data_IF_807701588441
#
_entry.id   IF_807701588441
#
_cell.length_a   1.000
_cell.length_b   1.000
_cell.length_c   1.000
_cell.angle_alpha   90.00
_cell.angle_beta   90.00
_cell.angle_gamma   90.00
#
_symmetry.space_group_name_H-M   'P 1'
#
loop_
_entity.id
_entity.type
_entity.pdbx_description
1 polymer ?
#
# COMPACT_ATOMS: atom_id res chain seq x y z
N UNK A 1 1.69 20.52 2.29
CA UNK A 1 0.56 20.47 3.50
C UNK A 1 0.25 18.49 2.53
N UNK A 2 1.51 17.86 2.31
CA UNK A 2 1.25 16.46 1.75
C UNK A 2 2.30 15.43 2.44
N UNK A 3 1.95 14.45 3.05
CA UNK A 3 2.62 13.48 3.86
C UNK A 3 2.46 12.03 3.29
N UNK A 4 3.42 11.35 3.03
CA UNK A 4 3.75 9.89 3.08
C UNK A 4 4.07 8.82 4.12
N UNK A 5 3.52 8.10 4.65
CA UNK A 5 3.73 7.40 5.78
C UNK A 5 3.85 5.69 5.27
N UNK A 6 4.84 5.09 6.07
CA UNK A 6 4.25 3.88 5.62
C UNK A 6 4.12 3.27 7.15
N UNK A 7 3.58 1.98 6.73
CA UNK A 7 2.74 0.90 8.03
C UNK A 7 3.61 -0.38 7.71
N UNK A 8 4.40 -0.88 8.65
CA UNK A 8 5.07 -2.08 9.00
C UNK A 8 3.99 -3.57 9.87
N UNK A 9 3.96 -3.80 9.76
CA UNK A 9 3.24 -5.55 9.94
C UNK A 9 3.34 -5.78 11.83
N UNK A 10 2.65 -5.21 11.86
CA UNK A 10 2.53 -4.70 13.76
C UNK A 10 1.96 -3.82 14.21
N UNK A 11 1.12 -3.81 15.38
CA UNK A 11 -0.40 -3.31 16.18
C UNK A 11 0.30 -1.87 16.32
N UNK A 12 1.02 -1.64 16.76
CA UNK A 12 1.97 -0.37 17.02
C UNK A 12 1.85 0.67 15.58
N UNK A 13 3.10 -0.23 14.75
CA UNK A 13 2.73 0.76 13.60
C UNK A 13 1.28 1.20 12.83
N UNK A 14 0.39 0.16 13.30
CA UNK A 14 -0.92 0.70 12.67
C UNK A 14 -1.23 1.50 13.42
N UNK A 15 -1.29 1.38 15.13
CA UNK A 15 -2.10 2.23 15.55
C UNK A 15 -1.47 3.56 15.21
N UNK A 16 -0.20 3.46 15.74
CA UNK A 16 0.49 4.65 14.99
C UNK A 16 0.38 5.70 13.74
N UNK A 17 0.17 4.65 12.83
CA UNK A 17 0.00 5.40 11.49
C UNK A 17 -1.62 6.12 11.73
N UNK A 18 -2.73 5.36 12.01
CA UNK A 18 -3.96 6.06 12.14
C UNK A 18 -3.90 6.97 13.12
N UNK A 19 -3.04 7.34 14.32
CA UNK A 19 -3.10 8.18 15.38
C UNK A 19 -2.32 9.57 14.38
N UNK A 20 -1.65 8.99 13.45
CA UNK A 20 -0.89 10.15 12.40
C UNK A 20 -1.58 10.85 11.26
N UNK A 21 -2.72 9.85 10.98
CA UNK A 21 -3.67 10.61 9.90
C UNK A 21 -4.88 11.59 10.65
N UNK A 22 -5.28 10.97 11.90
CA UNK A 22 -5.73 12.00 12.74
C UNK A 22 -5.19 13.41 13.09
N UNK A 23 -3.94 13.20 13.20
CA UNK A 23 -2.63 14.12 13.95
C UNK A 23 -2.74 15.39 12.51
N UNK A 24 -2.26 14.84 11.71
CA UNK A 24 -2.15 15.57 9.94
C UNK A 24 -3.37 16.09 9.16
N UNK A 25 -4.44 15.03 9.41
CA UNK A 25 -5.60 16.08 8.70
C UNK A 25 -6.34 16.43 9.36
N UNK A 26 -6.53 16.63 10.93
CA UNK A 26 -7.01 18.01 11.57
C UNK A 26 -6.18 19.00 11.39
N UNK A 27 -4.83 19.43 10.80
CA UNK A 27 -4.49 20.23 10.12
C UNK A 27 -4.11 20.48 8.40
N UNK A 28 -5.14 19.82 7.52
CA UNK A 28 -5.66 20.13 6.29
C UNK A 28 -4.38 19.65 5.62
N UNK A 29 -3.85 18.42 6.24
CA UNK A 29 -2.83 17.59 5.26
C UNK A 29 -3.50 16.85 4.80
N UNK A 30 -3.01 16.75 3.47
CA UNK A 30 -3.45 15.48 2.65
C UNK A 30 -2.31 14.20 2.73
N UNK A 31 -2.34 12.61 3.62
CA UNK A 31 -2.05 11.87 3.90
C UNK A 31 -2.02 10.38 3.15
N UNK A 32 -1.00 10.35 2.59
CA UNK A 32 -0.61 8.63 1.67
C UNK A 32 -0.06 7.64 2.67
N UNK A 33 -0.67 6.25 2.84
CA UNK A 33 -0.10 5.50 3.33
C UNK A 33 0.26 4.09 2.67
N UNK A 34 1.03 3.42 2.87
CA UNK A 34 1.89 2.32 2.45
C UNK A 34 1.45 1.18 3.01
N UNK A 35 0.10 0.33 2.26
CA UNK A 35 -0.59 -0.80 3.03
C UNK A 35 0.23 -2.34 2.84
N UNK A 36 1.55 -1.83 1.50
CA UNK A 36 1.79 -3.97 1.00
C UNK A 36 2.68 -4.27 2.05
N UNK A 37 3.45 -3.71 2.92
CA UNK A 37 3.39 -4.54 4.37
C UNK A 37 2.82 -5.47 5.43
N UNK A 38 1.42 -5.08 5.02
CA UNK A 38 0.75 -5.68 6.40
C UNK A 38 0.55 -7.11 5.29
N UNK A 39 0.65 -8.09 6.72
CA UNK A 39 -0.10 -9.54 6.23
C UNK A 39 -1.30 -9.86 5.61
N UNK A 40 -1.69 -10.83 4.46
CA UNK A 40 -2.54 -10.58 3.88
C UNK A 40 -3.99 -11.16 4.40
N UNK A 41 -5.09 -11.04 4.09
CA UNK A 41 -6.19 -11.72 4.78
C UNK A 41 -6.01 -13.53 4.88
N UNK A 42 -6.10 -14.21 5.74
CA UNK A 42 -6.23 -15.33 6.44
C UNK A 42 -4.43 -15.68 6.63
N UNK A 43 -3.53 -14.86 6.95
CA UNK A 43 -2.19 -15.32 7.11
C UNK A 43 -2.16 -14.76 8.81
N UNK A 44 -1.00 -16.04 9.05
CA UNK A 44 -0.96 -16.60 10.68
C UNK A 44 -0.85 -15.36 11.37
N UNK A 45 -1.58 -15.21 12.53
CA UNK A 45 -1.35 -14.49 13.80
C UNK A 45 -0.85 -15.23 15.24
N UNK A 46 0.57 -15.32 15.63
CA UNK A 46 1.26 -15.90 16.76
C UNK A 46 1.04 -17.44 16.13
N UNK A 47 1.55 -17.60 15.50
CA UNK A 47 1.51 -19.22 14.69
C UNK A 47 0.28 -20.03 14.66
N UNK A 48 -1.19 -18.79 14.47
CA UNK A 48 -2.27 -19.51 14.16
C UNK A 48 -2.83 -19.01 13.02
N UNK A 49 -3.00 -20.23 11.62
CA UNK A 49 -3.44 -19.88 10.78
C UNK A 49 -4.89 -19.50 10.42
N UNK A 50 -5.07 -18.87 9.29
CA UNK A 50 -6.22 -18.04 9.33
C UNK A 50 -6.92 -16.79 9.85
N UNK A 51 -6.30 -16.16 10.90
CA UNK A 51 -6.33 -15.41 11.76
C UNK A 51 -6.32 -13.61 11.25
N UNK A 52 -5.35 -13.20 9.99
CA UNK A 52 -5.05 -12.06 9.59
C UNK A 52 -6.95 -11.49 8.62
N UNK A 53 -7.16 -10.38 8.89
CA UNK A 53 -8.37 -10.08 8.26
C UNK A 53 -7.82 -9.45 7.17
N UNK A 54 -6.49 -8.85 6.91
CA UNK A 54 -5.67 -8.37 5.65
C UNK A 54 -5.91 -6.71 5.98
N UNK A 55 -6.20 -5.84 4.76
CA UNK A 55 -5.83 -4.74 4.38
C UNK A 55 -7.21 -3.82 5.07
N UNK A 56 -8.31 -4.67 4.63
CA UNK A 56 -9.42 -3.82 4.42
C UNK A 56 -10.00 -2.80 6.05
N UNK A 57 -10.05 -3.78 7.11
CA UNK A 57 -9.76 -2.96 8.38
C UNK A 57 -9.53 -1.73 8.41
N UNK A 58 -8.13 -1.99 8.52
CA UNK A 58 -7.02 -0.79 8.18
C UNK A 58 -7.23 0.36 7.74
N UNK A 59 -8.03 0.32 6.09
CA UNK A 59 -8.39 0.87 5.40
C UNK A 59 -9.61 1.64 6.01
N UNK A 60 -10.67 0.68 6.33
CA UNK A 60 -11.81 1.23 7.05
C UNK A 60 -11.48 2.41 8.02
N UNK A 61 -10.56 2.05 9.22
CA UNK A 61 -10.33 2.94 10.26
C UNK A 61 -9.44 3.77 10.07
N UNK A 62 -8.39 4.36 8.59
CA UNK A 62 -8.17 5.10 8.11
C UNK A 62 -9.10 6.40 7.97
N UNK A 63 -9.92 5.35 6.88
CA UNK A 63 -11.10 6.05 6.08
C UNK A 63 -11.80 7.04 7.18
N UNK A 64 -12.45 6.35 8.44
CA UNK A 64 -12.81 6.73 9.53
C UNK A 64 -12.18 7.68 9.81
N UNK A 65 -10.82 7.88 10.68
CA UNK A 65 -10.08 8.95 10.71
C UNK A 65 -9.81 10.45 9.78
N UNK A 66 -9.95 10.55 8.56
CA UNK A 66 -10.10 11.35 7.46
C UNK A 66 -11.31 11.92 7.90
N UNK A 67 -12.40 10.95 7.65
CA UNK A 67 -13.72 11.75 8.10
C UNK A 67 -13.99 12.88 9.32
N UNK A 68 -13.39 11.74 10.35
CA UNK A 68 -13.63 12.83 11.43
C UNK A 68 -12.96 13.67 11.49
N UNK A 69 -11.57 13.63 11.40
CA UNK A 69 -10.53 14.70 11.40
C UNK A 69 -10.33 15.84 10.34
N UNK A 70 -11.47 16.36 10.31
CA UNK A 70 -11.93 16.92 8.80
C UNK A 70 -11.30 18.76 9.66
N UNK A 71 -10.96 19.27 8.11
CA UNK A 71 -10.52 20.89 8.48
C UNK A 71 -11.43 21.74 8.99
N UNK A 72 -11.88 21.73 10.05
CA UNK A 72 -13.20 22.50 11.17
C UNK A 72 -14.39 22.47 9.83
N UNK A 73 -14.71 21.21 9.46
CA UNK A 73 -15.87 21.53 8.36
C UNK A 73 -15.32 22.05 7.02
N UNK A 74 -14.61 23.00 6.79
CA UNK A 74 -13.71 23.82 5.57
C UNK A 74 -13.79 22.78 4.34
N UNK A 75 -13.01 21.53 4.67
CA UNK A 75 -12.90 20.44 3.87
C UNK A 75 -12.99 18.92 4.70
N UNK A 76 -13.39 18.19 3.86
CA UNK A 76 -13.00 16.68 4.09
C UNK A 76 -11.80 16.00 3.99
N UNK A 77 -11.20 15.30 4.79
CA UNK A 77 -9.53 14.77 5.28
C UNK A 77 -9.44 14.17 4.03
N UNK A 78 -7.94 14.46 3.06
CA UNK A 78 -8.05 13.67 2.18
C UNK A 78 -6.80 12.52 2.75
N UNK A 79 -7.23 10.99 2.18
CA UNK A 79 -6.41 10.15 2.52
C UNK A 79 -5.91 9.08 1.02
N UNK A 80 -4.93 8.83 0.77
CA UNK A 80 -4.47 7.68 -0.01
C UNK A 80 -3.95 6.72 0.48
N UNK A 81 -4.45 5.35 0.05
CA UNK A 81 -3.45 3.98 0.48
C UNK A 81 -3.21 3.52 -0.66
N UNK A 82 -1.72 2.87 -1.03
CA UNK A 82 -0.75 2.43 -2.05
C UNK A 82 -0.89 0.47 -1.65
N UNK A 83 -0.72 0.00 -2.51
CA UNK A 83 -0.83 -1.34 -2.40
C UNK A 83 0.15 -1.98 -3.66
N UNK A 84 1.10 -2.77 -3.11
CA UNK A 84 1.59 -3.72 -4.49
C UNK A 84 0.53 -4.82 -5.77
N UNK A 85 0.80 -4.38 -6.84
CA UNK A 85 -0.03 -5.38 -7.72
C UNK A 85 0.09 -6.97 -6.83
N UNK A 86 1.52 -7.14 -6.59
CA UNK A 86 1.72 -8.80 -6.38
C UNK A 86 1.35 -8.84 -4.77
N UNK A 87 0.40 -8.31 -4.19
CA UNK A 87 0.09 -8.38 -2.87
C UNK A 87 -1.75 -9.14 -3.03
N UNK A 88 -1.25 -10.39 -1.73
CA UNK A 88 -2.62 -11.11 -2.32
C UNK A 88 -3.71 -10.49 -2.22
N UNK A 89 -3.94 -9.45 -1.09
CA UNK A 89 -4.90 -8.30 -1.07
C UNK A 89 -5.57 -7.90 -2.07
N UNK A 90 -4.81 -8.31 -3.52
CA UNK A 90 -4.97 -6.66 -4.50
C UNK A 90 -6.46 -6.50 -4.57
N UNK A 91 -7.22 -7.48 -5.22
CA UNK A 91 -8.63 -7.89 -5.90
C UNK A 91 -9.82 -7.50 -4.76
N UNK A 92 -9.35 -7.68 -3.44
CA UNK A 92 -10.38 -7.26 -2.55
C UNK A 92 -9.91 -6.11 -2.28
N UNK A 93 -8.63 -5.32 -2.41
CA UNK A 93 -8.33 -4.04 -2.19
C UNK A 93 -9.12 -3.15 -3.15
N UNK A 94 -9.09 -3.53 -4.42
CA UNK A 94 -9.74 -2.79 -6.00
C UNK A 94 -11.29 -2.81 -5.32
N UNK A 95 -12.05 -4.11 -5.09
CA UNK A 95 -13.01 -4.26 -5.32
C UNK A 95 -13.66 -3.35 -4.23
N UNK A 96 -12.98 -2.40 -2.90
CA UNK A 96 -13.40 -1.38 -1.93
C UNK A 96 -14.23 0.03 -2.96
N UNK A 97 -13.69 0.15 -4.14
CA UNK A 97 -14.26 1.33 -4.83
C UNK A 97 -15.68 0.82 -5.86
N UNK A 98 -15.63 -0.48 -6.02
CA UNK A 98 -17.07 -0.65 -6.82
C UNK A 98 -18.24 -0.56 -6.29
N UNK A 99 -19.18 0.38 -6.56
CA UNK A 99 -20.21 1.11 -6.28
C UNK A 99 -21.16 0.00 -5.78
N UNK A 100 -21.27 -1.61 -6.42
CA UNK A 100 -22.24 -2.68 -5.69
C UNK A 100 -21.56 -3.27 -4.57
N UNK A 101 -20.45 -2.92 -4.13
CA UNK A 101 -19.32 -3.59 -2.92
C UNK A 101 -20.06 -3.22 -1.74
N UNK A 102 -20.11 -4.67 -1.29
CA UNK A 102 -21.01 -4.66 0.75
C UNK A 102 -20.30 -3.58 1.76
N UNK A 103 -21.46 -3.22 2.30
CA UNK A 103 -20.83 -1.61 2.40
C UNK A 103 -20.06 -1.60 3.90
N UNK A 104 -20.10 -3.06 4.78
CA UNK A 104 -18.82 -3.29 5.44
C UNK A 104 -17.36 -3.52 4.64
N UNK A 105 -17.07 -3.54 3.22
CA UNK A 105 -15.95 -3.46 2.38
C UNK A 105 -15.85 -2.29 1.83
N UNK A 106 -16.81 -1.49 1.70
CA UNK A 106 -16.65 -0.21 0.52
C UNK A 106 -16.29 0.67 1.09
N UNK A 107 -15.33 1.35 0.73
CA UNK A 107 -14.18 2.44 0.72
C UNK A 107 -14.63 3.78 -0.45
N UNK A 108 -15.43 4.91 0.54
CA UNK A 108 -15.95 6.14 0.14
C UNK A 108 -14.93 7.32 -0.07
N UNK A 109 -14.12 7.53 1.02
CA UNK A 109 -13.12 8.59 0.91
C UNK A 109 -11.66 8.38 0.20
N UNK A 110 -11.35 7.43 0.71
CA UNK A 110 -10.04 7.07 0.63
C UNK A 110 -9.39 6.81 -1.07
N UNK A 111 -8.77 7.79 -1.61
CA UNK A 111 -8.24 7.24 -2.96
C UNK A 111 -6.96 6.13 -2.92
N UNK A 112 -7.62 5.41 -3.70
CA UNK A 112 -6.70 4.05 -4.15
C UNK A 112 -5.39 4.37 -4.70
N UNK A 113 -4.24 4.02 -4.88
CA UNK A 113 -3.16 3.57 -5.44
C UNK A 113 -2.14 2.45 -5.45
N UNK A 114 -1.50 2.24 -6.45
CA UNK A 114 -1.38 0.61 -7.43
C UNK A 114 0.37 0.59 -7.29
N UNK A 115 1.22 -0.02 -6.67
CA UNK A 115 2.28 0.07 -7.49
C UNK A 115 2.49 -1.33 -8.59
N UNK A 116 2.91 -1.17 -9.51
CA UNK A 116 3.11 -1.92 -10.19
C UNK A 116 4.53 -2.42 -10.80
N UNK A 117 5.50 -3.40 -11.07
CA UNK A 117 6.83 -3.50 -11.13
C UNK A 117 6.87 -4.11 -12.74
N UNK A 118 7.37 -3.84 -13.76
CA UNK A 118 7.37 -4.39 -15.14
C UNK A 118 7.17 -5.82 -15.65
N UNK A 119 7.81 -6.59 -14.68
CA UNK A 119 7.03 -8.27 -14.39
C UNK A 119 5.91 -8.52 -14.64
N UNK A 120 4.94 -7.22 -14.43
CA UNK A 120 3.34 -7.74 -14.12
C UNK A 120 3.01 -7.00 -15.88
N UNK A 121 3.66 -6.15 -16.17
CA UNK A 121 3.23 -6.04 -17.93
C UNK A 121 3.88 -7.28 -18.71
N UNK A 122 4.85 -7.60 -18.65
CA UNK A 122 5.46 -8.80 -19.33
C UNK A 122 4.86 -10.07 -19.15
N UNK A 123 4.27 -10.47 -18.10
CA UNK A 123 3.43 -11.62 -17.57
C UNK A 123 1.92 -11.42 -18.47
N UNK A 124 1.41 -10.24 -18.48
CA UNK A 124 0.02 -9.84 -19.05
C UNK A 124 0.20 -9.54 -20.46
N UNK A 125 1.50 -9.40 -21.04
CA UNK A 125 1.70 -9.78 -22.50
C UNK A 125 1.61 -10.88 -23.03
N UNK A 126 2.32 -11.82 -22.79
CA UNK A 126 2.63 -13.15 -22.53
C UNK A 126 1.11 -13.89 -22.19
N UNK A 127 0.31 -13.25 -21.76
CA UNK A 127 -1.00 -14.04 -21.32
C UNK A 127 -0.86 -14.99 -20.48
N UNK A 128 0.16 -14.94 -19.29
CA UNK A 128 0.46 -15.87 -18.37
C UNK A 128 0.14 -15.67 -16.80
N UNK A 129 0.38 -16.25 -15.78
CA UNK A 129 -0.61 -16.24 -14.65
C UNK A 129 0.37 -15.50 -13.60
N UNK A 130 -0.14 -14.31 -13.07
CA UNK A 130 0.53 -13.60 -11.94
C UNK A 130 0.11 -13.84 -10.85
N UNK A 131 1.73 -14.35 -9.69
CA UNK A 131 1.86 -15.07 -8.44
C UNK A 131 1.50 -13.43 -7.88
N UNK A 132 0.74 -14.03 -6.88
CA UNK A 132 0.95 -12.91 -5.60
C UNK A 132 1.84 -13.63 -4.47
N UNK A 133 2.04 -12.99 -4.00
CA UNK A 133 3.39 -13.64 -2.81
C UNK A 133 2.67 -13.09 -1.11
N UNK A 134 2.70 -13.78 -0.27
CA UNK A 134 2.76 -13.58 0.89
C UNK A 134 3.40 -12.53 1.29
N UNK A 135 3.34 -11.46 2.05
CA UNK A 135 3.99 -10.40 3.16
C UNK A 135 4.57 -11.29 4.17
N UNK A 136 3.40 -11.88 4.53
CA UNK A 136 4.27 -12.37 5.65
C UNK A 136 5.16 -13.65 5.86
N UNK A 137 4.94 -14.50 4.84
CA UNK A 137 6.32 -15.54 4.55
C UNK A 137 7.48 -14.44 4.05
N UNK A 138 7.12 -13.39 3.02
CA UNK A 138 8.08 -13.00 2.39
C UNK A 138 9.33 -12.28 3.18
N UNK A 139 8.76 -11.47 4.37
CA UNK A 139 9.45 -10.77 5.55
C UNK A 139 10.10 -12.15 5.88
N UNK A 140 9.57 -13.08 6.37
CA UNK A 140 10.28 -14.32 7.25
C UNK A 140 11.29 -15.47 6.22
N UNK A 141 11.34 -15.16 4.98
CA UNK A 141 12.29 -15.92 4.40
C UNK A 141 13.88 -15.12 3.69
N UNK A 142 13.25 -13.37 3.59
CA UNK A 142 13.99 -12.32 3.17
C UNK A 142 14.65 -11.79 4.07
N UNK A 143 14.12 -11.73 5.92
CA UNK A 143 13.96 -10.44 6.31
C UNK A 143 13.85 -9.26 6.19
N UNK A 144 13.35 -8.91 5.42
CA UNK A 144 12.96 -7.71 4.86
C UNK A 144 11.19 -7.21 4.83
N UNK A 145 10.61 -6.24 4.89
CA UNK A 145 8.96 -6.04 5.04
C UNK A 145 9.15 -6.11 3.71
N UNK A 146 7.76 -6.45 2.75
CA UNK A 146 7.63 -7.12 1.44
C UNK A 146 7.71 -5.99 0.39
N UNK A 147 7.51 -4.48 0.57
CA UNK A 147 7.26 -3.56 -0.13
C UNK A 147 8.84 -3.18 -0.25
N UNK A 148 9.94 -3.43 0.54
CA UNK A 148 11.44 -2.86 0.45
C UNK A 148 12.54 -4.71 -0.87
N UNK A 149 11.30 -5.44 -0.92
CA UNK A 149 11.88 -6.18 -2.21
C UNK A 149 11.79 -5.64 -3.44
N UNK A 150 12.60 -6.27 -4.52
CA UNK A 150 12.24 -5.78 -6.22
C UNK A 150 11.47 -7.43 -6.44
N UNK A 151 9.93 -7.14 -6.66
CA UNK A 151 9.61 -8.13 -6.88
C UNK A 151 10.00 -8.32 -8.62
N UNK A 152 9.93 -7.51 -9.58
CA UNK A 152 10.74 -8.20 -10.87
C UNK A 152 11.91 -9.03 -10.69
N UNK A 153 12.60 -8.93 -9.51
CA UNK A 153 14.42 -9.09 -9.97
C UNK A 153 14.26 -10.44 -9.53
N UNK A 154 13.11 -10.52 -8.02
CA UNK A 154 13.04 -11.33 -7.27
C UNK A 154 11.82 -13.01 -7.42
N UNK A 155 10.99 -12.17 -8.37
CA UNK A 155 10.07 -12.92 -8.87
C UNK A 155 9.75 -14.46 -9.11
N UNK A 156 10.91 -15.28 -9.71
CA UNK A 156 10.87 -16.65 -10.14
C UNK A 156 11.57 -17.01 -9.38
N UNK A 157 12.89 -16.19 -8.43
CA UNK A 157 13.28 -16.88 -7.25
C UNK A 157 11.93 -17.39 -5.99
N UNK A 158 11.11 -16.25 -5.63
CA UNK A 158 10.35 -16.64 -4.76
C UNK A 158 8.81 -17.57 -5.52
N UNK A 159 8.75 -17.36 -6.77
CA UNK A 159 7.26 -18.56 -7.52
C UNK A 159 8.06 -20.29 -6.89
N UNK A 160 9.69 -20.24 -6.97
CA UNK A 160 10.10 -21.64 -6.89
C UNK A 160 10.38 -22.11 -5.47
N UNK A 161 10.68 -21.22 -4.96
CA UNK A 161 10.77 -21.27 -2.98
C UNK A 161 9.35 -21.55 -2.17
N UNK A 162 9.33 -22.91 -1.89
CA UNK A 162 8.06 -23.69 -1.59
C UNK A 162 7.85 -22.56 -0.02
N UNK A 163 8.41 -22.33 0.18
CA UNK A 163 8.38 -21.32 2.15
C UNK A 163 7.68 -20.10 1.98
N UNK A 164 7.14 -19.57 0.69
CA UNK A 164 6.28 -18.75 0.82
C UNK A 164 5.41 -18.99 0.00
N UNK A 165 3.89 -18.75 0.43
CA UNK A 165 2.49 -18.57 0.23
C UNK A 165 2.18 -18.06 -0.90
N UNK A 166 1.84 -18.38 -2.47
CA UNK A 166 1.60 -17.91 -3.24
C UNK A 166 -0.42 -18.14 -3.72
N UNK A 167 -0.96 -17.21 -3.96
CA UNK A 167 -1.71 -17.50 -4.82
C UNK A 167 -1.84 -16.86 -6.37
N UNK A 168 -2.47 -17.40 -7.22
CA UNK A 168 -2.49 -16.90 -8.44
C UNK A 168 -3.42 -16.58 -9.24
N UNK A 169 -3.42 -15.39 -10.17
CA UNK A 169 -4.53 -14.64 -10.99
C UNK A 169 -3.66 -14.38 -12.07
N UNK A 170 -4.82 -13.96 -13.43
CA UNK A 170 -4.44 -13.82 -14.66
C UNK A 170 -4.27 -12.41 -14.54
N UNK A 171 -3.27 -12.34 -15.24
CA UNK A 171 -2.41 -10.88 -15.71
C UNK A 171 -2.91 -10.06 -15.77
N UNK A 172 -3.54 -10.24 -17.45
CA UNK A 172 -4.68 -9.70 -18.20
C UNK A 172 -5.76 -8.98 -17.40
N UNK A 173 -6.52 -9.52 -16.60
CA UNK A 173 -7.33 -9.68 -15.68
C UNK A 173 -7.29 -8.69 -14.60
N UNK A 174 -6.49 -8.57 -14.29
CA UNK A 174 -5.64 -7.28 -13.36
C UNK A 174 -5.84 -6.20 -14.03
N UNK A 175 -5.10 -5.97 -14.97
CA UNK A 175 -5.35 -4.99 -15.57
C UNK A 175 -7.01 -4.64 -16.28
N UNK A 176 -7.21 -5.49 -17.03
CA UNK A 176 -8.53 -5.37 -17.03
C UNK A 176 -9.85 -4.41 -15.95
N UNK A 177 -9.52 -4.99 -14.55
CA UNK A 177 -10.36 -4.85 -13.50
C UNK A 177 -9.49 -3.60 -13.05
N UNK A 178 -8.38 -3.07 -12.90
CA UNK A 178 -7.55 -1.76 -12.90
C UNK A 178 -8.30 -0.66 -14.04
N UNK A 179 -8.33 -1.29 -15.40
CA UNK A 179 -8.96 0.24 -16.39
C UNK A 179 -10.67 0.04 -15.86
N UNK A 180 -11.62 -0.76 -15.40
CA UNK A 180 -12.85 -0.75 -15.54
C UNK A 180 -12.93 0.65 -14.55
N UNK A 181 -12.28 0.37 -13.35
CA UNK A 181 -12.16 0.97 -11.88
C UNK A 181 -11.53 2.87 -12.33
N UNK A 182 -11.12 2.70 -13.01
CA UNK A 182 -10.44 3.72 -13.52
C UNK A 182 -11.47 4.59 -13.97
N UNK A 183 -12.05 3.99 -14.75
CA UNK A 183 -13.16 4.60 -15.94
C UNK A 183 -14.68 4.85 -15.16
N UNK A 184 -14.71 3.83 -13.60
CA UNK A 184 -15.74 4.69 -12.94
C UNK A 184 -15.42 5.57 -12.09
N UNK A 185 -13.88 5.40 -11.79
CA UNK A 185 -14.22 6.31 -10.52
C UNK A 185 -13.04 7.48 -10.47
N UNK A 186 -11.82 7.29 -12.00
CA UNK A 186 -10.66 8.33 -11.51
C UNK A 186 -8.85 7.20 -11.24
N UNK A 187 -9.76 6.49 -10.14
CA UNK A 187 -8.48 5.54 -9.35
C UNK A 187 -9.16 4.13 -9.95
N UNK A 188 -7.56 3.23 -9.90
CA UNK A 188 -6.38 3.96 -8.46
C UNK A 188 -5.51 4.79 -9.58
N UNK A 189 -4.58 5.42 -8.59
CA UNK A 189 -3.31 5.90 -8.86
C UNK A 189 -2.80 4.77 -9.70
N UNK A 190 -1.38 5.06 -10.50
CA UNK A 190 -0.43 4.07 -10.96
C UNK A 190 0.60 4.49 -10.63
N UNK A 191 1.60 4.11 -10.02
CA UNK A 191 3.07 3.68 -9.93
C UNK A 191 4.13 3.12 -10.26
N UNK A 192 4.99 3.10 -11.73
CA UNK A 192 5.44 2.32 -12.34
C UNK A 192 6.84 2.02 -11.45
N UNK A 193 6.75 0.49 -10.43
CA UNK A 193 7.94 0.29 -9.93
C UNK A 193 9.68 0.92 -10.06
N UNK A 194 9.32 -0.02 -10.93
CA UNK A 194 10.70 -0.01 -12.01
C UNK A 194 11.29 1.20 -12.56
N UNK A 195 10.33 1.63 -13.11
CA UNK A 195 10.63 2.91 -13.96
C UNK A 195 11.66 3.98 -13.03
N UNK A 196 10.47 4.02 -11.59
CA UNK A 196 10.78 4.93 -10.65
C UNK A 196 12.28 4.48 -9.59
N UNK A 197 12.18 3.02 -9.24
CA UNK A 197 13.46 2.82 -8.79
C UNK A 197 14.45 3.01 -9.67
N UNK A 198 15.08 2.77 -10.73
CA UNK A 198 15.88 2.87 -12.12
C UNK A 198 16.38 4.05 -11.96
N UNK A 199 15.66 5.14 -12.29
CA UNK A 199 15.36 6.65 -12.23
C UNK A 199 15.77 7.03 -10.67
N UNK A 200 15.70 6.45 -9.70
CA UNK A 200 16.03 6.98 -8.74
C UNK A 200 17.42 7.40 -8.11
N UNK A 201 18.04 8.32 -8.14
CA UNK A 201 19.35 8.59 -7.63
C UNK A 201 19.76 8.51 -5.99
N UNK A 202 18.79 8.52 -5.49
CA UNK A 202 19.38 8.34 -4.24
C UNK A 202 18.85 7.07 -3.64
N UNK A 203 20.11 6.27 -2.70
CA UNK A 203 20.09 4.65 -2.13
C UNK A 203 19.06 4.86 -1.30
N UNK A 204 18.48 3.27 -1.58
CA UNK A 204 17.06 2.81 -0.98
C UNK A 204 16.06 2.65 -2.28
N UNK A 205 14.86 2.26 -2.16
CA UNK A 205 13.74 1.45 -2.80
C UNK A 205 12.71 2.87 -2.48
N UNK A 206 12.17 3.19 -3.43
CA UNK A 206 10.60 3.99 -3.01
C UNK A 206 9.46 3.13 -3.51
N UNK A 207 8.55 2.97 -2.87
CA UNK A 207 7.78 1.81 -2.53
C UNK A 207 6.46 2.67 -2.53
N UNK A 208 5.92 3.98 -2.54
CA UNK A 208 4.89 4.12 -2.93
C UNK A 208 4.78 5.66 -3.20
N UNK A 209 4.14 6.27 -3.46
CA UNK A 209 3.31 7.52 -3.59
C UNK A 209 2.46 8.54 -2.99
N UNK A 210 2.57 9.47 -3.16
CA UNK A 210 1.38 10.51 -1.96
C UNK A 210 -0.03 10.88 -3.21
N UNK A 211 -0.83 11.31 -2.44
CA UNK A 211 -1.73 11.81 -3.20
C UNK A 211 -2.12 12.35 -4.54
N UNK A 212 -0.91 12.78 -4.78
CA UNK A 212 -1.53 13.42 -6.57
C UNK A 212 -0.25 12.55 -7.41
N UNK A 213 0.20 11.50 -7.11
CA UNK A 213 0.79 10.99 -7.45
C UNK A 213 2.21 11.07 -8.08
N UNK A 214 2.71 12.39 -7.81
CA UNK A 214 3.82 13.47 -8.18
C UNK A 214 5.26 13.36 -7.36
N UNK A 215 5.03 12.47 -5.84
CA UNK A 215 6.17 12.60 -4.86
C UNK A 215 6.83 11.13 -4.84
N UNK A 216 8.15 11.11 -5.33
CA UNK A 216 8.35 9.75 -5.06
C UNK A 216 10.01 10.15 -4.47
N UNK A 217 9.80 9.28 -3.33
CA UNK A 217 11.11 9.42 -2.63
C UNK A 217 11.64 8.23 -1.31
N UNK A 218 13.02 7.60 -1.10
CA UNK A 218 12.78 6.98 -0.37
C UNK A 218 12.48 6.79 0.97
N UNK A 219 12.05 6.30 1.84
CA UNK A 219 11.49 5.86 3.02
C UNK A 219 12.33 4.72 4.26
N UNK A 220 12.16 4.80 5.18
CA UNK A 220 13.05 3.94 5.65
C UNK A 220 11.93 3.54 7.35
N UNK A 221 11.51 2.39 7.44
CA UNK A 221 10.66 1.94 8.72
C UNK A 221 11.02 2.12 9.83
N UNK A 222 9.75 2.66 10.31
CA UNK A 222 10.14 3.01 12.28
C UNK A 222 9.31 1.51 13.42
N UNK A 223 10.48 1.81 14.17
CA UNK A 223 10.48 0.95 15.14
C UNK A 223 9.79 1.48 16.16
N UNK A 224 8.60 0.65 17.12
CA UNK A 224 8.23 1.14 18.31
C UNK A 224 8.18 0.16 19.18
N UNK A 225 8.29 0.77 20.42
CA UNK A 225 7.99 -0.27 21.83
C UNK A 225 6.48 -0.39 22.30
N UNK A 226 6.31 -1.17 22.95
CA UNK A 226 4.64 -1.51 23.31
C UNK A 226 3.93 -0.40 23.96
N UNK A 227 4.35 0.58 24.31
CA UNK A 227 4.42 1.75 24.52
C UNK A 227 4.35 3.11 23.63
N UNK A 228 3.85 2.29 22.50
CA UNK A 228 4.15 3.25 21.28
C UNK A 228 4.88 4.31 21.45
N UNK A 229 5.92 4.48 22.06
CA UNK A 229 7.24 4.96 22.11
C UNK A 229 8.32 4.38 20.61
N UNK A 230 9.08 5.57 20.76
CA UNK A 230 9.55 5.30 19.14
C UNK A 230 10.97 4.50 19.90
N UNK A 231 11.32 3.52 19.49
CA UNK A 231 12.55 2.11 19.81
C UNK A 231 13.89 3.03 18.49
N UNK A 232 13.32 3.42 17.17
CA UNK A 232 13.76 3.77 16.49
C UNK A 232 13.21 4.63 15.20
N UNK A 233 13.36 5.88 15.27
CA UNK A 233 12.44 6.61 14.27
C UNK A 233 13.73 6.50 12.90
N UNK A 234 12.09 6.03 12.03
CA UNK A 234 12.26 5.87 11.09
C UNK A 234 12.67 7.10 9.93
N UNK A 235 12.12 7.30 8.76
CA UNK A 235 11.93 8.38 7.63
C UNK A 235 10.63 8.29 7.04
N UNK A 236 9.82 8.52 7.40
CA UNK A 236 8.48 9.33 6.40
C UNK A 236 8.68 10.82 5.31
N UNK A 237 8.23 10.81 4.40
CA UNK A 237 8.41 12.42 3.80
C UNK A 237 7.21 12.81 4.05
N UNK A 238 7.69 14.25 3.95
CA UNK A 238 6.93 15.11 3.88
C UNK A 238 6.89 16.38 2.37
N UNK A 239 6.15 16.85 1.80
CA UNK A 239 6.26 17.53 0.50
C UNK A 239 5.91 18.78 0.69
N UNK A 240 6.98 19.82 0.34
CA UNK A 240 7.35 21.29 -0.07
C UNK A 240 6.73 21.65 -1.53
N UNK A 241 6.19 21.79 -2.43
CA UNK A 241 5.95 22.55 -3.22
C UNK A 241 6.20 23.79 -4.10
N UNK A 242 6.86 23.93 -5.10
CA UNK A 242 6.74 25.52 -5.89
C UNK A 242 6.84 25.21 -7.40
N UNK A 243 6.13 25.97 -7.85
CA UNK A 243 5.76 26.34 -9.40
C UNK A 243 6.77 27.30 -9.90
N UNK A 244 6.85 27.53 -11.34
CA UNK A 244 7.45 28.72 -11.99
C UNK A 244 6.24 28.80 -13.08
N UNK A 245 5.83 30.30 -13.20
CA UNK A 245 5.16 30.33 -14.56
C UNK A 245 5.86 30.90 -15.64
#
# INVERSE_FOLDING_TARGET
SCFLLRIEDNMESIGRSINSALQLSKRGGGVALLLSNIREHGAPIKNIENQSSGVIPIMKLLEDSFSYANQLGARQGAGAVYLQAHHPDIFRFLDTKRENADEKIRIKTLSLGVVIPDITFELAKKNEDMYLFSPYDVERVYGVPFADISITEKYYEMVDDGRIRKTKVKAREFFQTLAELQFESGYPYIMYEDTVNRSNPIEGKITHSNLCSEILQVSTPSLFNEDLTYAKVGKDISCNLGSLN
#
